data_IF_763197632102
#
_entry.id   IF_763197632102
#
_cell.length_a   1.000
_cell.length_b   1.000
_cell.length_c   1.000
_cell.angle_alpha   90.00
_cell.angle_beta   90.00
_cell.angle_gamma   90.00
#
_symmetry.space_group_name_H-M   'P 1'
#
loop_
_entity.id
_entity.type
_entity.pdbx_description
1 polymer ?
#
# COMPACT_ATOMS: atom_id res chain seq x y z
N UNK A 1 26.81 5.13 -15.76
CA UNK A 1 26.28 5.74 -15.17
C UNK A 1 24.83 5.49 -15.45
N UNK A 2 24.19 5.87 -16.86
CA UNK A 2 22.99 5.26 -17.38
C UNK A 2 22.61 4.24 -17.04
N UNK A 3 23.82 3.16 -16.89
CA UNK A 3 23.11 1.72 -16.99
C UNK A 3 22.23 1.54 -15.73
N UNK A 4 22.86 2.00 -14.75
CA UNK A 4 22.25 2.06 -12.88
C UNK A 4 21.18 3.18 -12.70
N UNK A 5 21.28 4.04 -13.12
CA UNK A 5 19.82 4.79 -13.68
C UNK A 5 18.56 3.57 -14.44
N UNK A 6 18.96 3.02 -15.35
CA UNK A 6 18.04 1.77 -15.68
C UNK A 6 17.81 0.81 -15.08
N UNK A 7 19.06 0.68 -14.31
CA UNK A 7 18.47 -0.52 -12.85
C UNK A 7 17.54 -0.08 -11.94
N UNK A 8 17.83 0.97 -11.15
CA UNK A 8 16.59 1.76 -9.97
C UNK A 8 15.52 1.50 -11.09
N UNK A 9 15.07 2.40 -12.47
CA UNK A 9 13.84 1.64 -12.91
C UNK A 9 13.28 0.70 -12.74
N UNK A 10 13.75 -0.27 -13.42
CA UNK A 10 13.61 -1.81 -13.21
C UNK A 10 13.12 -2.20 -12.36
N UNK A 11 14.00 -1.62 -11.30
CA UNK A 11 13.63 -2.38 -9.70
C UNK A 11 12.29 -1.66 -9.19
N UNK A 12 12.07 -0.36 -9.46
CA UNK A 12 10.93 0.55 -9.24
C UNK A 12 10.31 -0.21 -9.77
N UNK A 13 9.74 -0.68 -10.72
CA UNK A 13 9.10 -1.44 -11.97
C UNK A 13 8.26 -2.63 -11.60
N UNK A 14 9.96 -3.33 -10.95
CA UNK A 14 9.23 -4.46 -10.13
C UNK A 14 8.24 -4.33 -8.78
N UNK A 15 8.62 -3.77 -8.47
CA UNK A 15 7.70 -2.93 -6.56
C UNK A 15 6.67 -2.48 -7.15
N UNK A 16 6.44 -2.34 -7.74
CA UNK A 16 5.45 -1.89 -8.91
C UNK A 16 4.11 -3.21 -9.09
N UNK A 17 5.09 -3.96 -9.68
CA UNK A 17 4.07 -5.39 -10.11
C UNK A 17 4.18 -5.62 -9.29
N UNK A 18 4.64 -5.87 -7.87
CA UNK A 18 4.80 -6.78 -6.66
C UNK A 18 3.78 -6.17 -5.77
N UNK A 19 3.08 -4.60 -5.91
CA UNK A 19 2.19 -4.14 -5.29
C UNK A 19 0.89 -4.72 -5.91
N UNK A 20 0.58 -4.40 -7.14
CA UNK A 20 -0.38 -4.81 -8.19
C UNK A 20 -0.65 -6.32 -8.60
N UNK A 21 0.16 -7.20 -8.33
CA UNK A 21 0.33 -8.73 -8.11
C UNK A 21 -0.79 -9.00 -6.72
N UNK A 22 -0.02 -8.35 -5.42
CA UNK A 22 -0.82 -8.51 -4.22
C UNK A 22 -2.11 -7.99 -4.41
N UNK A 23 -2.73 -6.74 -4.94
CA UNK A 23 -3.56 -6.30 -4.79
C UNK A 23 -4.70 -7.25 -5.57
N UNK A 24 -4.43 -7.79 -6.73
CA UNK A 24 -5.22 -8.54 -7.54
C UNK A 24 -5.51 -10.05 -7.30
N UNK A 25 -4.37 -10.39 -6.25
CA UNK A 25 -4.54 -11.82 -5.30
C UNK A 25 -5.71 -11.59 -4.78
N UNK A 26 -5.81 -10.41 -3.88
CA UNK A 26 -6.93 -10.21 -2.69
C UNK A 26 -7.95 -9.60 -3.20
N UNK A 27 -7.96 -9.30 -4.96
CA UNK A 27 -9.32 -9.02 -5.05
C UNK A 27 -10.77 -8.96 -4.54
N UNK A 28 -10.92 -10.21 -4.40
CA UNK A 28 -11.81 -11.07 -3.73
C UNK A 28 -12.03 -11.15 -1.95
N UNK A 29 -10.57 -10.62 -1.71
CA UNK A 29 -10.92 -10.66 -0.42
C UNK A 29 -11.60 -9.58 0.84
N UNK A 30 -12.35 -10.29 1.64
CA UNK A 30 -13.33 -9.36 2.14
C UNK A 30 -12.30 -8.01 2.72
N UNK A 31 -12.65 -6.92 3.38
CA UNK A 31 -11.98 -5.73 3.91
C UNK A 31 -10.52 -5.77 3.28
N UNK A 32 -10.14 -5.90 2.33
CA UNK A 32 -9.10 -5.69 1.69
C UNK A 32 -8.95 -4.46 1.38
N UNK A 33 -7.28 -3.61 1.57
CA UNK A 33 -7.22 -2.38 1.74
C UNK A 33 -5.91 -2.67 0.30
N UNK A 34 -6.32 -1.90 -0.84
CA UNK A 34 -5.10 -2.08 -2.29
C UNK A 34 -3.92 -1.70 -1.33
N UNK A 35 -2.98 -1.76 -1.83
CA UNK A 35 -1.40 -0.80 -1.38
C UNK A 35 -0.99 -0.47 -2.86
N UNK A 36 -0.58 0.45 -2.97
CA UNK A 36 0.10 1.47 -4.17
C UNK A 36 1.60 1.93 -3.53
N UNK A 37 2.42 1.60 -4.40
CA UNK A 37 3.92 1.67 -4.49
C UNK A 37 3.82 3.43 -4.50
N UNK A 38 4.76 4.49 -3.91
CA UNK A 38 5.08 5.32 -4.01
C UNK A 38 6.22 5.97 -4.35
N UNK A 39 6.85 6.60 -5.43
CA UNK A 39 8.60 6.48 -6.26
C UNK A 39 8.79 8.10 -5.45
N UNK A 40 10.15 8.18 -5.60
CA UNK A 40 10.28 9.43 -5.83
C UNK A 40 12.32 9.59 -6.56
N UNK A 41 11.88 10.85 -7.23
CA UNK A 41 13.30 11.17 -8.02
C UNK A 41 14.59 11.06 -7.08
N UNK A 42 15.73 10.43 -7.35
CA UNK A 42 16.67 11.17 -6.68
C UNK A 42 17.90 12.08 -7.30
N UNK A 43 17.89 12.81 -6.77
CA UNK A 43 18.60 14.17 -7.52
C UNK A 43 20.13 14.44 -6.95
N UNK A 44 20.78 14.51 -8.36
CA UNK A 44 22.36 14.52 -8.33
C UNK A 44 22.40 15.49 -7.70
N UNK A 45 22.97 16.03 -6.52
CA UNK A 45 22.89 17.88 -6.52
C UNK A 45 25.07 17.84 -6.46
N UNK A 46 25.24 18.25 -7.77
CA UNK A 46 26.65 19.18 -8.08
C UNK A 46 26.47 20.44 -8.15
N UNK A 47 26.98 21.03 -7.13
CA UNK A 47 26.89 22.45 -7.55
C UNK A 47 27.52 22.82 -8.62
N UNK A 48 27.50 22.67 -9.69
CA UNK A 48 28.28 23.03 -11.33
C UNK A 48 27.31 22.18 -11.78
N UNK A 49 26.08 21.97 -12.10
CA UNK A 49 24.77 21.70 -13.29
C UNK A 49 24.01 22.85 -12.78
N UNK A 50 23.73 23.56 -13.79
CA UNK A 50 22.12 24.46 -13.77
C UNK A 50 21.18 23.63 -13.38
N UNK A 51 19.98 23.34 -12.73
CA UNK A 51 18.83 22.57 -12.17
C UNK A 51 18.07 22.25 -13.44
N UNK A 52 18.00 23.29 -14.54
CA UNK A 52 17.11 23.61 -15.83
C UNK A 52 17.93 22.39 -16.55
N UNK A 53 18.58 21.63 -16.87
CA UNK A 53 19.38 21.04 -17.36
C UNK A 53 20.03 19.57 -16.66
N UNK A 54 19.67 19.07 -15.79
CA UNK A 54 19.80 18.06 -14.72
C UNK A 54 19.48 17.19 -15.00
N UNK A 55 19.89 16.49 -15.66
CA UNK A 55 19.46 14.92 -15.80
C UNK A 55 19.11 14.08 -14.46
N UNK A 56 17.90 13.58 -14.22
CA UNK A 56 17.55 12.42 -13.04
C UNK A 56 18.71 11.56 -12.30
N UNK A 57 19.01 11.05 -11.15
CA UNK A 57 19.86 9.94 -11.02
C UNK A 57 19.21 8.71 -10.93
N UNK A 58 17.66 8.66 -11.33
CA UNK A 58 16.81 7.41 -10.93
C UNK A 58 16.11 7.95 -10.37
N UNK A 59 15.45 6.10 -9.65
CA UNK A 59 14.31 5.98 -8.69
C UNK A 59 14.16 5.28 -7.76
N UNK A 60 13.49 5.70 -6.32
CA UNK A 60 13.90 5.23 -5.28
C UNK A 60 12.65 4.97 -4.80
N UNK A 61 11.86 3.48 -4.43
CA UNK A 61 11.10 3.63 -3.60
C UNK A 61 10.95 3.73 -2.24
N UNK A 62 10.01 5.03 -2.10
CA UNK A 62 9.55 5.97 -1.16
C UNK A 62 8.90 5.24 -0.01
N UNK A 63 7.97 4.54 -0.28
CA UNK A 63 6.77 3.71 0.31
C UNK A 63 6.11 2.79 -0.28
N UNK A 64 5.04 1.95 0.60
CA UNK A 64 4.12 1.18 0.25
C UNK A 64 2.53 1.45 1.16
N UNK A 65 1.81 2.18 0.12
CA UNK A 65 0.91 2.44 1.08
C UNK A 65 -0.67 2.35 0.53
N UNK A 66 -1.28 2.20 2.02
CA UNK A 66 -2.65 1.26 1.88
C UNK A 66 -3.71 2.78 1.56
N UNK A 67 -4.39 2.12 0.28
CA UNK A 67 -5.38 3.24 0.28
C UNK A 67 -6.36 2.73 1.35
N UNK A 68 -7.15 3.52 1.85
CA UNK A 68 -7.94 3.36 2.76
C UNK A 68 -9.38 3.52 1.96
N UNK A 69 -10.23 3.76 0.85
CA UNK A 69 -10.91 4.13 0.24
C UNK A 69 -12.04 3.17 0.67
N UNK A 70 -13.59 3.56 0.58
CA UNK A 70 -14.10 2.82 0.52
C UNK A 70 -14.58 1.67 -0.50
N UNK A 71 -15.00 0.34 -0.29
CA UNK A 71 -15.67 -0.34 -1.21
C UNK A 71 -16.95 -0.92 -1.08
N UNK A 72 -17.18 -1.61 -2.62
CA UNK A 72 -18.86 -1.50 -2.48
C UNK A 72 -18.93 -3.00 -1.19
N UNK A 73 -20.13 -2.26 -0.47
CA UNK A 73 -21.39 -3.29 0.46
C UNK A 73 -22.07 -4.58 -0.05
N UNK A 74 -21.45 -5.50 0.00
CA UNK A 74 -22.57 -6.18 -0.51
C UNK A 74 -23.34 -7.40 0.82
N UNK A 75 -24.33 -7.81 0.45
CA UNK A 75 -25.27 -7.97 1.36
C UNK A 75 -25.11 -9.87 1.28
N UNK A 76 -25.16 -10.35 2.91
CA UNK A 76 -24.50 -11.74 2.75
C UNK A 76 -25.62 -12.24 3.46
N UNK A 77 -26.22 -13.53 3.27
CA UNK A 77 -26.94 -14.43 4.35
C UNK A 77 -26.39 -14.77 5.63
N UNK A 78 -25.50 -14.52 6.24
CA UNK A 78 -24.63 -14.65 7.44
C UNK A 78 -25.03 -13.46 8.03
N UNK A 79 -25.70 -13.82 9.48
CA UNK A 79 -26.47 -12.85 10.09
C UNK A 79 -24.66 -11.80 11.28
N UNK A 80 -23.72 -12.71 10.96
CA UNK A 80 -22.56 -12.73 11.50
C UNK A 80 -21.36 -11.57 10.98
N UNK A 81 -21.98 -11.68 9.68
CA UNK A 81 -21.09 -10.58 8.76
C UNK A 81 -21.53 -8.95 9.10
N UNK A 82 -20.51 -8.10 9.45
CA UNK A 82 -20.73 -6.73 9.61
C UNK A 82 -19.93 -6.39 8.60
N UNK A 83 -20.26 -5.17 8.10
CA UNK A 83 -19.26 -4.21 7.20
C UNK A 83 -19.42 -2.64 7.60
N UNK A 84 -18.41 -1.88 7.96
CA UNK A 84 -18.31 -0.65 8.44
C UNK A 84 -18.72 0.46 6.91
N UNK A 85 -19.60 1.09 7.09
CA UNK A 85 -19.67 1.80 6.36
C UNK A 85 -19.14 3.59 6.67
N UNK A 86 -18.01 4.13 5.76
CA UNK A 86 -17.45 5.15 6.06
C UNK A 86 -15.62 4.82 6.54
N UNK A 87 -15.08 5.97 7.24
CA UNK A 87 -14.12 5.46 8.30
C UNK A 87 -14.05 4.67 9.35
N UNK A 88 -12.84 4.01 9.32
CA UNK A 88 -13.10 3.52 10.80
C UNK A 88 -12.43 1.90 11.08
N UNK A 89 -12.41 1.13 11.68
CA UNK A 89 -11.79 0.12 12.21
C UNK A 89 -13.00 -0.66 13.09
N UNK A 90 -12.80 -2.19 13.41
CA UNK A 90 -13.18 -2.75 14.69
C UNK A 90 -11.90 -3.23 15.24
N UNK A 91 -12.58 -2.72 16.69
CA UNK A 91 -11.59 -2.73 17.54
C UNK A 91 -12.22 -4.33 18.63
N UNK A 92 -10.84 -4.98 18.63
CA UNK A 92 -10.83 -6.39 19.32
C UNK A 92 -9.74 -6.63 20.18
N UNK A 93 -10.19 -7.09 21.42
CA UNK A 93 -9.37 -7.46 22.54
C UNK A 93 -9.58 -8.86 22.25
N UNK A 94 -7.89 -9.16 22.05
CA UNK A 94 -7.99 -10.73 22.09
C UNK A 94 -8.17 -11.70 23.15
N UNK A 95 -7.69 -10.88 24.72
CA UNK A 95 -8.19 -11.53 25.63
C UNK A 95 -8.34 -10.84 26.62
N UNK A 96 -9.16 -11.18 27.80
CA UNK A 96 -9.54 -9.85 28.74
C UNK A 96 -8.67 -9.53 29.79
N UNK A 97 -7.81 -10.25 29.25
CA UNK A 97 -5.92 -9.90 30.46
C UNK A 97 -5.15 -9.32 29.46
N UNK A 98 -4.97 -9.06 28.30
CA UNK A 98 -4.22 -8.34 27.81
C UNK A 98 -4.60 -7.12 27.46
N UNK A 99 -3.71 -6.05 28.01
CA UNK A 99 -4.71 -4.65 27.42
C UNK A 99 -4.46 -4.11 26.27
N UNK A 100 -3.71 -4.78 25.27
CA UNK A 100 -3.84 -4.55 24.16
C UNK A 100 -4.89 -5.10 22.96
N UNK A 101 -5.10 -3.96 22.40
CA UNK A 101 -6.49 -3.50 21.36
C UNK A 101 -5.59 -3.91 19.92
N UNK A 102 -6.63 -4.93 19.38
CA UNK A 102 -5.98 -5.12 18.21
C UNK A 102 -7.38 -4.31 16.87
N UNK A 103 -6.73 -4.27 15.93
CA UNK A 103 -7.28 -3.52 15.18
C UNK A 103 -7.59 -4.59 13.26
N UNK A 104 -9.12 -4.72 13.05
CA UNK A 104 -9.26 -5.03 11.92
C UNK A 104 -10.57 -4.63 10.95
N UNK A 105 -10.41 -4.83 9.72
CA UNK A 105 -11.20 -4.25 8.75
C UNK A 105 -12.62 -5.50 8.43
N UNK A 106 -12.24 -6.51 8.91
CA UNK A 106 -13.10 -8.04 8.94
C UNK A 106 -13.47 -8.50 9.76
N UNK A 107 -14.58 -8.71 10.05
CA UNK A 107 -14.93 -9.99 11.45
C UNK A 107 -15.26 -11.25 11.06
N UNK A 108 -14.98 -11.88 9.73
CA UNK A 108 -14.87 -13.15 8.98
C UNK A 108 -14.44 -14.00 9.57
N UNK A 109 -13.39 -13.94 9.82
CA UNK A 109 -12.50 -15.00 10.92
C UNK A 109 -12.32 -15.01 12.19
N UNK A 110 -13.11 -14.62 13.08
CA UNK A 110 -12.75 -15.21 14.26
C UNK A 110 -12.96 -16.12 15.18
#
# INVERSE_FOLDING_TARGET
MSFYTALTGLNGAQSDISATSNNIANVNTTGFKRSRAEFGDIFATSPLQNASSSIGSGTILKSVKQQFTQGNITSSLNVLDIAISGQGFFSLKPSLTSGQTVYTLSLIHI
#
